data_IF_468325409911
#
_entry.id   IF_468325409911
#
_cell.length_a   1.000
_cell.length_b   1.000
_cell.length_c   1.000
_cell.angle_alpha   90.00
_cell.angle_beta   90.00
_cell.angle_gamma   90.00
#
_symmetry.space_group_name_H-M   'P 1'
#
loop_
_entity.id
_entity.type
_entity.pdbx_description
1 polymer ?
#
# COMPACT_ATOMS: atom_id res chain seq x y z
N UNK A 1 -16.66 8.14 1.90
CA UNK A 1 -16.54 6.57 1.51
C UNK A 1 -15.70 7.03 -0.17
N UNK A 2 -16.36 7.87 -1.04
CA UNK A 2 -15.41 7.12 -2.04
C UNK A 2 -14.19 8.00 -2.88
N UNK A 3 -14.20 9.44 -1.35
CA UNK A 3 -12.84 10.16 -1.49
C UNK A 3 -12.23 9.03 -0.67
N UNK A 4 -12.28 8.81 0.03
CA UNK A 4 -11.47 7.82 0.90
C UNK A 4 -11.39 6.34 0.00
N UNK A 5 -11.60 5.45 -0.52
CA UNK A 5 -11.40 4.53 -1.37
C UNK A 5 -10.57 4.96 -2.51
N UNK A 6 -10.78 6.32 -3.11
CA UNK A 6 -9.94 6.77 -4.14
C UNK A 6 -8.66 6.99 -3.44
N UNK A 7 -8.37 7.80 -2.13
CA UNK A 7 -7.35 7.77 -1.11
C UNK A 7 -6.35 6.58 -1.00
N UNK A 8 -6.77 5.78 -0.63
CA UNK A 8 -6.21 4.31 -0.01
C UNK A 8 -5.77 3.60 -1.76
N UNK A 9 -6.53 3.57 -2.77
CA UNK A 9 -6.22 2.88 -4.17
C UNK A 9 -4.76 4.00 -4.82
N UNK A 10 -4.77 5.36 -4.41
CA UNK A 10 -3.85 6.09 -5.10
C UNK A 10 -2.32 5.55 -3.94
N UNK A 11 -2.62 5.94 -2.59
CA UNK A 11 -1.75 5.12 -1.78
C UNK A 11 -1.07 3.96 -1.61
N UNK A 12 -1.83 3.01 -1.99
CA UNK A 12 -1.26 1.80 -2.80
C UNK A 12 -0.52 1.45 -3.47
N UNK A 13 -0.94 1.86 -4.99
CA UNK A 13 -0.15 2.80 -5.95
C UNK A 13 0.58 2.89 -6.37
N UNK A 14 0.83 3.88 -5.24
CA UNK A 14 2.45 4.65 -5.11
C UNK A 14 3.23 3.96 -4.23
N UNK A 15 3.01 3.48 -3.31
CA UNK A 15 3.45 2.66 -2.88
C UNK A 15 3.93 1.30 -3.25
N UNK A 16 3.12 0.70 -4.06
CA UNK A 16 4.25 -0.45 -4.74
C UNK A 16 4.56 0.28 -6.44
N UNK A 17 4.99 1.64 -6.90
CA UNK A 17 5.63 2.34 -7.83
C UNK A 17 6.66 2.02 -7.14
N UNK A 18 7.13 2.77 -6.00
CA UNK A 18 8.31 2.99 -4.95
C UNK A 18 9.05 1.71 -4.62
N UNK A 19 7.96 0.39 -4.36
CA UNK A 19 9.08 -0.87 -3.70
C UNK A 19 9.46 -0.92 -5.24
N UNK A 20 8.80 -1.31 -6.47
CA UNK A 20 9.57 -1.66 -7.87
C UNK A 20 10.89 -0.36 -8.22
N UNK A 21 10.79 0.66 -7.79
CA UNK A 21 11.90 1.51 -8.07
C UNK A 21 13.00 1.29 -7.15
N UNK A 22 12.63 0.83 -5.81
CA UNK A 22 13.87 0.83 -5.16
C UNK A 22 14.26 -1.13 -4.99
N UNK A 23 13.71 -1.51 -5.89
CA UNK A 23 14.18 -3.26 -6.17
C UNK A 23 13.43 -4.09 -5.13
N UNK A 24 12.26 -3.49 -4.02
CA UNK A 24 12.51 -4.27 -2.92
C UNK A 24 11.42 -5.16 -3.22
N UNK A 25 11.76 -6.01 -1.97
CA UNK A 25 10.16 -7.27 -1.84
C UNK A 25 9.62 -6.67 -1.00
N UNK A 26 7.88 -7.52 -1.21
CA UNK A 26 6.51 -6.92 -0.60
C UNK A 26 7.12 -6.84 1.01
N UNK A 27 7.84 -7.93 1.73
CA UNK A 27 8.34 -7.35 2.89
C UNK A 27 9.05 -6.26 3.59
N UNK A 28 10.11 -5.83 2.35
CA UNK A 28 10.74 -5.42 2.88
C UNK A 28 10.04 -3.59 2.86
N UNK A 29 9.33 -3.61 1.88
CA UNK A 29 8.23 -2.35 2.01
C UNK A 29 7.58 -2.04 2.85
N UNK A 30 6.89 -3.12 3.23
CA UNK A 30 5.97 -2.91 4.65
C UNK A 30 6.79 -2.77 5.51
N UNK A 31 8.22 -3.26 5.87
CA UNK A 31 8.71 -2.46 7.29
C UNK A 31 9.55 -1.22 7.36
N UNK A 32 10.14 -0.91 6.19
CA UNK A 32 10.60 0.37 5.99
C UNK A 32 9.43 1.46 6.02
N UNK A 33 8.29 1.28 5.63
CA UNK A 33 6.81 2.23 6.24
C UNK A 33 6.10 1.72 7.43
N UNK A 34 6.82 0.93 7.94
CA UNK A 34 5.87 0.37 9.19
C UNK A 34 4.41 0.17 8.76
N UNK A 35 4.20 -0.57 7.94
CA UNK A 35 2.59 -0.79 7.83
C UNK A 35 2.56 -2.51 7.74
N UNK A 36 1.66 -3.11 8.10
CA UNK A 36 1.01 -4.73 7.71
C UNK A 36 1.22 -5.16 6.70
N UNK A 37 1.60 -6.41 6.30
CA UNK A 37 1.10 -7.02 4.91
C UNK A 37 -0.68 -7.12 5.06
N UNK A 38 -0.90 -7.17 5.65
CA UNK A 38 -2.82 -7.25 4.85
C UNK A 38 -2.84 -5.21 5.09
N UNK A 39 -2.94 -4.76 5.81
CA UNK A 39 -2.95 -3.10 5.18
C UNK A 39 -1.80 -2.92 4.07
N UNK A 40 -1.11 -3.49 3.94
CA UNK A 40 -0.45 -3.03 2.55
C UNK A 40 -1.36 -3.51 1.01
N UNK A 41 -1.84 -5.24 1.29
CA UNK A 41 -2.62 -5.45 0.55
C UNK A 41 -4.23 -4.89 0.33
N UNK A 42 -4.73 -4.86 1.42
CA UNK A 42 -5.78 -3.67 1.73
C UNK A 42 -5.84 -2.21 0.72
N UNK A 43 -4.41 -1.69 0.90
CA UNK A 43 -4.34 -0.20 0.19
C UNK A 43 -4.23 -0.61 -0.84
N UNK A 44 -3.86 -1.35 -1.84
CA UNK A 44 -3.81 -1.75 -3.04
C UNK A 44 -5.03 -2.20 -3.71
N UNK A 45 -6.36 -2.69 -2.97
CA UNK A 45 -7.56 -3.08 -3.04
C UNK A 45 -8.36 -1.65 -2.94
N UNK A 46 -8.01 -0.86 -1.80
CA UNK A 46 -8.74 0.80 -1.70
C UNK A 46 -9.88 0.06 -0.39
N UNK A 47 -9.05 -0.56 0.10
CA UNK A 47 -9.80 -1.29 1.10
C UNK A 47 -9.57 -0.53 2.35
N UNK A 48 -9.84 -0.06 3.16
CA UNK A 48 -9.88 0.37 4.41
C UNK A 48 -9.79 -1.17 5.29
N UNK A 49 -8.74 -1.39 5.98
CA UNK A 49 -7.74 -2.63 6.62
C UNK A 49 -8.58 -2.02 8.25
N UNK A 50 -10.15 -2.51 8.26
CA UNK A 50 -10.54 -2.59 9.89
C UNK A 50 -10.05 -2.92 10.77
#
# INVERSE_FOLDING_TARGET
MENEVGCYLILGAYTEKLRKRADLKNGEICKKVHIGHSTFNDLKKGQNAH
#
